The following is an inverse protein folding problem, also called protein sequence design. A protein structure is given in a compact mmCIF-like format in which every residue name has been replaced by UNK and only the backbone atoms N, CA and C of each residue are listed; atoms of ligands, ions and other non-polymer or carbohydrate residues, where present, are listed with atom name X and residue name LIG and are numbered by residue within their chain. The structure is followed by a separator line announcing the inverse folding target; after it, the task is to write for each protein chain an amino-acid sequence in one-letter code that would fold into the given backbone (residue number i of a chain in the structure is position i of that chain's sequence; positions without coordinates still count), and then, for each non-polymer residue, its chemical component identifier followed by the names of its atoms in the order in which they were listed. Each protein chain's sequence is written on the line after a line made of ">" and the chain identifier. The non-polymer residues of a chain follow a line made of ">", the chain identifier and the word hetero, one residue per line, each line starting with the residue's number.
data_IF_551357187964
#
_entry.id   IF_551357187964
#
_cell.length_a   1.000
_cell.length_b   1.000
_cell.length_c   1.000
_cell.angle_alpha   90.00
_cell.angle_beta   90.00
_cell.angle_gamma   90.00
#
_symmetry.space_group_name_H-M   'P 1'
#
loop_
_entity.id
_entity.type
_entity.pdbx_description
1 polymer ?
#
# COMPACT_ATOMS: atom_id res chain seq x y z
N UNK A 1 -17.12 14.02 2.13
CA UNK A 1 -16.99 12.80 1.62
C UNK A 1 -16.36 11.63 1.76
N UNK A 2 -16.36 10.37 1.82
CA UNK A 2 -16.12 9.02 1.96
C UNK A 2 -14.56 9.38 2.61
N UNK A 3 -13.44 9.15 3.56
CA UNK A 3 -12.62 8.77 3.47
C UNK A 3 -12.52 7.61 2.70
N UNK A 4 -11.43 7.62 1.78
CA UNK A 4 -11.03 6.11 1.01
C UNK A 4 -10.22 5.42 2.59
N UNK A 5 -10.68 4.31 2.22
CA UNK A 5 -10.01 2.69 3.67
C UNK A 5 -9.89 1.95 2.68
N UNK A 6 -8.77 1.44 3.30
CA UNK A 6 -8.17 0.18 2.03
C UNK A 6 -7.49 -0.25 3.03
N UNK A 7 -8.17 -1.71 3.32
CA UNK A 7 -7.82 -2.62 4.26
C UNK A 7 -6.38 -3.16 3.47
N UNK A 8 -5.14 -3.21 3.98
CA UNK A 8 -3.88 -3.72 3.54
C UNK A 8 -3.16 -5.25 4.48
N UNK A 9 -2.17 -5.59 3.93
CA UNK A 9 -1.20 -6.26 4.43
C UNK A 9 0.41 -6.02 4.23
N UNK A 10 0.80 -5.50 5.39
CA UNK A 10 2.45 -4.97 5.08
C UNK A 10 2.87 -6.48 5.42
N UNK A 11 3.84 -6.79 4.81
CA UNK A 11 4.56 -7.69 4.57
C UNK A 11 6.16 -7.60 4.07
N UNK A 12 6.89 -9.14 3.99
CA UNK A 12 8.67 -8.68 3.73
C UNK A 12 8.45 -9.58 2.94
N UNK A 13 9.09 -9.49 1.73
CA UNK A 13 9.56 -10.32 1.08
C UNK A 13 11.48 -10.78 1.65
N UNK A 14 11.67 -12.04 1.49
CA UNK A 14 13.34 -12.58 1.89
C UNK A 14 14.07 -12.04 0.94
N UNK A 15 15.19 -11.51 2.09
CA UNK A 15 16.04 -10.35 1.86
C UNK A 15 16.76 -10.05 3.08
N UNK A 16 18.07 -9.48 2.85
CA UNK A 16 18.47 -8.52 4.05
C UNK A 16 17.50 -7.82 5.12
N UNK A 17 17.66 -8.51 6.50
CA UNK A 17 17.00 -7.93 7.36
C UNK A 17 16.94 -6.46 7.64
N UNK A 18 15.60 -5.86 7.55
CA UNK A 18 15.25 -4.47 7.29
C UNK A 18 15.41 -3.64 6.72
N UNK A 19 15.85 -4.15 5.02
CA UNK A 19 15.86 -3.68 3.73
C UNK A 19 14.33 -3.19 3.82
N UNK A 20 14.12 -1.99 3.59
CA UNK A 20 13.05 -1.07 3.36
C UNK A 20 12.19 -1.22 1.74
N UNK A 21 13.47 -2.06 1.07
CA UNK A 21 13.09 -2.46 -0.80
C UNK A 21 12.42 -4.14 -0.48
N UNK A 22 12.76 -4.26 0.53
CA UNK A 22 12.14 -5.85 1.51
C UNK A 22 10.56 -5.89 1.27
N UNK A 23 10.05 -4.51 1.87
CA UNK A 23 9.00 -4.55 2.83
C UNK A 23 7.50 -3.78 1.13
N UNK A 24 6.77 -4.43 1.91
CA UNK A 24 5.21 -4.81 0.41
C UNK A 24 4.29 -3.87 1.65
N UNK A 25 3.07 -3.20 0.81
CA UNK A 25 2.34 -2.75 1.36
C UNK A 25 1.34 -3.43 0.37
N UNK A 26 0.10 -4.79 0.68
CA UNK A 26 -0.77 -4.88 -0.42
C UNK A 26 -1.79 -4.74 -0.28
N UNK A 27 -3.28 -4.49 -1.14
CA UNK A 27 -3.91 -5.11 -0.64
C UNK A 27 -4.99 -6.10 -0.24
N UNK A 28 -5.83 -6.24 0.95
CA UNK A 28 -6.12 -7.47 1.39
C UNK A 28 -6.59 -8.44 0.15
N UNK A 29 -7.58 -7.89 -0.33
CA UNK A 29 -8.18 -8.11 -1.55
C UNK A 29 -7.27 -8.93 -2.76
N UNK A 30 -5.88 -8.42 -3.01
CA UNK A 30 -5.16 -8.56 -3.79
C UNK A 30 -3.79 -9.82 -2.97
N UNK A 31 -4.35 -9.59 -1.78
CA UNK A 31 -2.77 -9.95 -0.91
C UNK A 31 -2.84 -12.02 -1.63
N UNK A 32 -3.49 -12.99 -1.47
CA UNK A 32 -3.57 -13.72 -1.33
C UNK A 32 -3.24 -14.25 -2.81
N UNK A 33 -3.44 -14.06 -3.83
CA UNK A 33 -3.24 -14.05 -4.94
C UNK A 33 -1.59 -13.65 -4.99
N UNK A 34 -1.72 -12.78 -4.61
CA UNK A 34 0.00 -12.23 -4.88
C UNK A 34 1.11 -13.01 -4.31
N UNK A 35 1.14 -13.32 -3.15
CA UNK A 35 1.05 -13.95 -2.19
C UNK A 35 1.67 -15.58 -3.27
N UNK A 36 0.89 -15.76 -3.53
CA UNK A 36 1.00 -17.07 -4.24
C UNK A 36 1.66 -17.45 -5.26
N UNK A 37 1.18 -16.27 -5.96
CA UNK A 37 2.57 -15.96 -7.31
C UNK A 37 3.88 -15.46 -6.34
N UNK A 38 4.37 -15.03 -5.52
CA UNK A 38 5.57 -14.95 -5.14
C UNK A 38 5.95 -15.82 -5.00
N UNK A 39 5.73 -16.91 -4.26
CA UNK A 39 5.56 -18.22 -3.39
C UNK A 39 6.21 -19.32 -4.57
N UNK A 40 5.03 -19.21 -5.61
CA UNK A 40 5.15 -20.15 -6.60
C UNK A 40 5.51 -20.17 -7.67
N UNK A 41 5.45 -18.99 -8.08
CA UNK A 41 6.50 -18.36 -9.42
C UNK A 41 7.83 -17.90 -9.51
N UNK A 42 7.68 -16.77 -8.63
CA UNK A 42 8.85 -16.27 -7.91
C UNK A 42 10.08 -16.31 -7.10
N UNK A 43 9.45 -17.73 -6.21
CA UNK A 43 10.52 -18.41 -4.84
C UNK A 43 10.93 -17.46 -3.71
N UNK A 44 10.28 -16.45 -3.87
CA UNK A 44 10.34 -15.67 -3.19
C UNK A 44 9.72 -15.93 -1.56
N UNK A 45 10.00 -15.71 -0.33
CA UNK A 45 9.22 -16.29 0.86
C UNK A 45 8.39 -15.02 1.20
N UNK A 46 7.16 -14.87 1.66
CA UNK A 46 6.25 -13.88 2.39
C UNK A 46 6.17 -13.76 3.72
N UNK A 47 6.93 -12.94 4.21
CA UNK A 47 6.59 -12.83 5.56
C UNK A 47 5.52 -11.82 6.35
N UNK A 48 4.57 -12.28 6.69
CA UNK A 48 2.98 -11.41 7.25
C UNK A 48 3.93 -10.41 8.40
N UNK A 49 3.90 -9.05 8.56
CA UNK A 49 4.48 -8.49 9.45
C UNK A 49 3.19 -7.61 10.12
N UNK A 50 2.00 -7.51 9.38
CA UNK A 50 0.91 -6.86 9.83
C UNK A 50 -0.26 -6.58 9.34
N UNK A 51 -1.46 -6.45 9.86
CA UNK A 51 -2.70 -6.15 8.93
C UNK A 51 -3.24 -4.55 9.60
N UNK A 52 -3.97 -4.10 8.20
CA UNK A 52 -3.77 -2.62 8.37
C UNK A 52 -4.75 -1.85 8.15
N UNK A 53 -4.79 -0.79 7.52
CA UNK A 53 -5.94 0.62 6.82
C UNK A 53 -4.98 1.04 6.26
N UNK A 54 -5.04 1.40 5.09
CA UNK A 54 -4.71 2.70 4.30
C UNK A 54 -5.45 3.14 4.27
N UNK A 55 -5.32 4.71 4.71
CA UNK A 55 -6.33 5.97 4.61
C UNK A 55 -5.65 7.05 4.22
N UNK A 56 -6.48 8.04 3.13
CA UNK A 56 -5.74 8.71 2.54
C UNK A 56 -5.82 10.20 3.44
N UNK A 57 -4.14 10.86 3.11
CA UNK A 57 -4.69 12.20 3.94
C UNK A 57 -5.48 13.03 3.01
N UNK A 58 -6.14 13.92 4.49
CA UNK A 58 -7.38 14.72 3.90
C UNK A 58 -7.13 16.02 5.18
N UNK A 59 -7.76 16.86 4.92
CA UNK A 59 -7.71 18.16 6.25
C UNK A 59 -8.16 17.80 7.51
N UNK A 60 -9.07 16.46 7.80
CA UNK A 60 -9.47 15.87 9.03
C UNK A 60 -9.02 15.10 9.22
N UNK A 61 -7.76 14.26 8.70
CA UNK A 61 -6.47 13.20 9.13
C UNK A 61 -6.39 13.08 10.46
N UNK A 62 -5.78 14.76 10.96
CA UNK A 62 -5.10 14.90 12.30
C UNK A 62 -5.83 15.32 12.97
N UNK A 63 -7.19 15.37 12.92
CA UNK A 63 -8.06 15.55 14.19
C UNK A 63 -8.73 14.01 14.20
N UNK A 64 -8.02 12.82 13.68
CA UNK A 64 -8.84 11.37 14.10
C UNK A 64 -8.26 10.59 15.38
N UNK A 65 -7.47 11.24 16.22
CA UNK A 65 -7.52 10.60 17.39
C UNK A 65 -6.11 9.60 16.79
N UNK A 66 -5.46 9.14 15.85
CA UNK A 66 -4.08 8.35 16.03
C UNK A 66 -2.96 8.88 16.63
N UNK A 67 -2.48 8.56 17.22
CA UNK A 67 -0.99 9.09 17.67
C UNK A 67 -0.20 9.46 16.60
N UNK A 68 1.00 10.26 16.66
CA UNK A 68 1.91 10.46 15.38
C UNK A 68 2.91 9.24 15.05
N UNK A 69 3.26 8.59 16.40
CA UNK A 69 3.93 7.73 15.96
C UNK A 69 3.76 6.21 15.39
N UNK A 70 1.86 6.13 15.61
CA UNK A 70 1.77 5.06 15.07
C UNK A 70 1.19 5.38 13.48
N UNK A 71 1.65 6.60 12.62
CA UNK A 71 1.02 6.54 11.06
C UNK A 71 2.21 6.41 10.43
N UNK A 72 2.08 5.49 9.24
CA UNK A 72 3.52 5.15 8.68
C UNK A 72 3.21 5.45 7.38
N UNK A 73 3.97 6.91 6.77
CA UNK A 73 3.55 7.18 5.57
C UNK A 73 3.77 6.58 3.82
N UNK A 74 2.64 6.38 3.88
CA UNK A 74 2.51 5.67 2.59
C UNK A 74 1.79 6.03 1.29
N UNK A 75 2.31 6.52 0.31
CA UNK A 75 2.13 6.81 -0.52
C UNK A 75 1.28 5.90 -1.43
N UNK A 76 -0.31 5.57 -1.91
CA UNK A 76 -1.00 5.26 -2.88
C UNK A 76 -0.44 6.03 -4.34
N UNK A 77 0.17 4.99 -4.89
CA UNK A 77 0.45 5.24 -6.65
C UNK A 77 -0.78 4.57 -7.50
N UNK A 78 -1.45 5.77 -8.90
CA UNK A 78 -2.11 4.86 -9.47
C UNK A 78 -1.51 5.36 -11.01
N UNK A 79 -1.60 4.05 -11.74
CA UNK A 79 -1.45 4.37 -13.21
C UNK A 79 -2.42 3.47 -14.14
N UNK A 80 -2.44 3.62 -15.27
CA UNK A 80 -2.58 2.57 -16.28
C UNK A 80 -1.50 1.82 -17.23
N UNK A 81 -1.49 0.60 -17.44
CA UNK A 81 -0.52 0.16 -18.29
C UNK A 81 -1.39 -0.40 -19.49
N UNK A 82 -0.98 0.10 -20.68
CA UNK A 82 -1.19 -0.55 -21.57
C UNK A 82 -2.08 -2.28 -21.75
N UNK A 83 -2.19 -2.40 -22.81
CA UNK A 83 -2.92 -3.77 -23.25
C UNK A 83 -2.90 -4.16 -24.46
N UNK A 84 -2.99 -5.49 -24.67
CA UNK A 84 -2.46 -5.80 -26.03
C UNK A 84 -4.12 -5.97 -26.82
N UNK A 85 -4.78 -5.57 -26.09
CA UNK A 85 -6.10 -6.27 -26.06
C UNK A 85 -7.30 -4.37 -26.12
N UNK A 86 -6.39 -3.30 -26.51
CA UNK A 86 -6.85 -2.04 -26.39
C UNK A 86 -7.62 -1.40 -25.20
N UNK A 87 -7.37 -2.30 -24.12
CA UNK A 87 -8.56 -1.39 -22.88
C UNK A 87 -7.11 -1.78 -21.49
N UNK A 88 -6.95 -0.10 -21.45
CA UNK A 88 -6.26 -0.21 -20.68
C UNK A 88 -6.29 -0.71 -18.94
N UNK A 89 -5.00 -1.01 -18.34
CA UNK A 89 -5.40 -1.82 -17.10
C UNK A 89 -5.03 -0.95 -15.69
N UNK A 90 -5.95 -0.94 -15.16
CA UNK A 90 -5.96 0.11 -13.95
C UNK A 90 -4.59 -0.47 -13.06
N UNK A 91 -3.87 0.35 -12.04
CA UNK A 91 -2.96 -0.50 -11.50
C UNK A 91 -2.97 0.34 -9.88
N UNK A 92 -2.65 -0.57 -9.24
CA UNK A 92 -2.64 0.63 -7.93
C UNK A 92 -1.46 0.01 -7.19
N UNK A 93 -0.58 0.96 -6.60
CA UNK A 93 0.61 0.89 -5.67
C UNK A 93 0.58 1.54 -4.55
N UNK A 94 1.39 1.19 -3.70
CA UNK A 94 1.53 1.26 -2.40
C UNK A 94 2.94 1.47 -1.81
N UNK A 95 3.40 2.38 -1.37
CA UNK A 95 4.98 2.54 -1.24
C UNK A 95 5.07 2.96 0.14
N UNK A 96 5.57 2.97 0.77
CA UNK A 96 6.73 4.02 2.01
C UNK A 96 6.63 5.53 1.27
N UNK A 97 6.37 6.44 1.98
CA UNK A 97 6.75 7.89 1.56
C UNK A 97 8.37 7.98 1.27
N UNK A 98 9.10 7.64 2.31
CA UNK A 98 10.86 7.53 2.20
C UNK A 98 11.61 6.91 0.44
N UNK A 99 10.52 5.89 0.03
CA UNK A 99 11.34 5.18 -0.90
C UNK A 99 10.54 5.45 -2.03
N UNK A 100 9.00 5.99 -2.14
CA UNK A 100 8.19 6.28 -3.25
C UNK A 100 9.02 6.93 -4.37
N UNK A 101 9.78 7.56 -4.28
CA UNK A 101 10.40 7.86 -5.70
C UNK A 101 11.54 6.84 -6.23
N UNK A 102 12.26 6.66 -5.65
CA UNK A 102 12.83 5.09 -5.88
C UNK A 102 12.06 3.93 -6.52
N UNK A 103 11.28 3.84 -5.64
CA UNK A 103 10.12 2.32 -6.21
C UNK A 103 9.31 2.83 -7.40
N UNK A 104 8.81 4.02 -7.46
CA UNK A 104 8.18 4.26 -8.70
C UNK A 104 8.68 4.44 -9.88
N UNK A 105 10.14 4.92 -10.00
CA UNK A 105 11.53 5.06 -11.27
C UNK A 105 11.70 2.78 -11.85
N UNK A 106 11.75 2.72 -10.36
CA UNK A 106 11.98 1.04 -10.47
C UNK A 106 10.81 0.38 -10.75
N UNK A 107 9.82 0.75 -10.74
CA UNK A 107 8.13 0.18 -11.41
C UNK A 107 8.28 0.26 -13.04
N UNK A 108 8.27 1.61 -13.09
CA UNK A 108 8.00 2.08 -14.83
C UNK A 108 9.32 1.73 -15.15
N UNK A 109 10.37 1.34 -14.68
CA UNK A 109 11.64 0.99 -15.89
C UNK A 109 11.22 -0.62 -16.47
N UNK A 110 9.98 -1.41 -15.55
CA UNK A 110 9.39 -2.57 -16.58
C UNK A 110 8.87 -2.73 -17.62
N UNK A 111 8.42 -1.03 -18.04
CA UNK A 111 7.18 -0.72 -19.12
C UNK A 111 7.92 0.42 -19.64
N UNK A 112 9.26 0.29 -20.60
CA UNK A 112 9.78 0.91 -21.14
C UNK A 112 9.20 0.79 -23.05
N UNK A 113 8.81 -0.30 -23.22
CA UNK A 113 8.39 -0.30 -24.56
C UNK A 113 7.08 -0.45 -24.37
N UNK A 114 6.36 -0.15 -23.04
CA UNK A 114 5.04 -0.25 -23.34
C UNK A 114 4.79 0.84 -22.23
N UNK A 115 4.67 2.31 -22.22
CA UNK A 115 4.48 2.98 -21.01
C UNK A 115 3.17 3.08 -20.18
N UNK A 116 3.63 2.74 -18.59
CA UNK A 116 2.34 3.48 -18.15
C UNK A 116 1.95 4.61 -18.25
N UNK A 117 0.77 4.83 -18.03
CA UNK A 117 0.59 6.49 -18.00
C UNK A 117 -0.34 6.43 -16.15
N UNK A 118 0.85 7.49 -15.87
CA UNK A 118 0.81 8.00 -14.44
C UNK A 118 -1.06 8.42 -13.98
N UNK A 119 -1.65 8.45 -13.35
CA UNK A 119 -2.75 9.23 -13.23
C UNK A 119 -2.51 9.78 -11.90
N UNK A 120 -1.63 9.57 -10.81
CA UNK A 120 -1.67 10.55 -9.86
C UNK A 120 -1.34 9.37 -8.45
N UNK A 121 -0.34 10.46 -7.66
CA UNK A 121 -0.29 9.95 -6.30
C UNK A 121 -0.99 10.31 -5.30
N UNK A 122 -1.31 9.84 -3.93
CA UNK A 122 -1.89 10.12 -3.32
C UNK A 122 -1.41 9.74 -1.86
N UNK A 123 -1.33 10.86 -1.38
CA UNK A 123 0.12 10.73 0.28
C UNK A 123 -1.18 10.07 1.23
N UNK A 124 -0.90 9.64 2.20
CA UNK A 124 -1.88 8.54 3.38
C UNK A 124 -1.05 7.80 3.98
N UNK A 125 -1.80 6.87 5.13
CA UNK A 125 -1.02 6.58 6.20
C UNK A 125 -1.46 5.16 6.44
N UNK A 126 -0.47 4.27 6.49
CA UNK A 126 -1.20 2.86 7.16
C UNK A 126 -1.20 3.05 8.71
N UNK A 127 -2.40 2.71 8.94
CA UNK A 127 -2.66 2.68 10.17
C UNK A 127 -3.13 1.41 10.65
N UNK A 128 -1.84 0.76 12.09
CA UNK A 128 -2.65 -0.51 12.88
C UNK A 128 -3.86 -1.22 12.82
N UNK A 129 -4.25 -2.12 12.55
CA UNK A 129 -5.76 -2.64 12.74
C UNK A 129 -6.03 -2.56 14.26
N UNK A 130 -5.28 -2.44 15.08
CA UNK A 130 -5.79 -2.52 16.62
C UNK A 130 -5.61 -0.75 16.96
N UNK A 131 -4.88 0.53 16.08
CA UNK A 131 -5.39 1.31 16.73
C UNK A 131 -6.90 1.68 15.90
N UNK A 132 -7.40 1.36 15.05
CA UNK A 132 -8.82 1.49 14.64
C UNK A 132 -9.99 0.81 15.41
N UNK A 133 -9.60 -0.06 15.89
CA UNK A 133 -10.66 -0.98 16.81
C UNK A 133 -11.02 0.12 18.47
N UNK A 134 -9.91 0.83 19.06
CA UNK A 134 -9.89 1.46 20.09
C UNK A 134 -11.01 2.52 20.11
N UNK A 135 -11.62 3.36 18.78
CA UNK A 135 -12.63 3.95 18.55
C UNK A 135 -14.12 3.72 19.00
N UNK A 136 -14.25 2.32 18.51
CA UNK A 136 -15.39 1.41 18.73
C UNK A 136 -15.98 1.20 19.98
N UNK A 137 -14.59 1.24 20.99
CA UNK A 137 -15.03 1.24 22.45
C UNK A 137 -15.13 2.58 23.02
N UNK A 138 -13.93 3.74 22.89
CA UNK A 138 -14.74 4.92 23.61
C UNK A 138 -15.88 5.49 23.35
N UNK A 139 -16.35 5.02 21.93
CA UNK A 139 -17.70 5.96 21.72
C UNK A 139 -18.55 4.73 21.88
N UNK A 140 -18.46 4.22 22.56
CA UNK A 140 -20.10 2.88 23.43
C UNK A 140 -19.93 3.42 24.98
N UNK A 141 -18.99 4.13 25.43
CA UNK A 141 -18.99 4.58 26.94
C UNK A 141 -19.33 6.48 27.38
N UNK A 142 -19.64 7.00 26.55
CA UNK A 142 -19.78 8.27 25.69
C UNK A 142 -21.35 8.85 25.47
#
# INVERSE_FOLDING_TARGET
>A
MSVSKVPMVRCRLDGPEGAVESLRYIPLAEFELWRYLMETRHGRQVVVEEVSVWVAEESGTWNSGFADEELQPVVRLRLERPSRYGVPIPMERYYPAETYPQAQEALLSHFEEEPCRVLGATPGYFVPAGAVGRRKQAARFA
#
